data_IF_208512769392
#
_entry.id   IF_208512769392
#
_cell.length_a   1.000
_cell.length_b   1.000
_cell.length_c   1.000
_cell.angle_alpha   90.00
_cell.angle_beta   90.00
_cell.angle_gamma   90.00
#
_symmetry.space_group_name_H-M   'P 1'
#
loop_
_entity.id
_entity.type
_entity.pdbx_description
1 polymer ?
#
# COMPACT_ATOMS: atom_id res chain seq x y z
N UNK A 1 -9.05 8.61 -20.50
CA UNK A 1 -7.91 8.31 -19.06
C UNK A 1 -6.51 9.39 -19.51
N UNK A 2 -6.23 9.46 -20.28
CA UNK A 2 -4.86 9.91 -20.60
C UNK A 2 -4.89 11.60 -20.16
N UNK A 3 -6.44 12.47 -20.40
CA UNK A 3 -6.50 13.32 -20.55
C UNK A 3 -7.75 13.61 -18.94
N UNK A 4 -7.38 12.97 -18.05
CA UNK A 4 -8.25 12.95 -16.28
C UNK A 4 -7.17 14.05 -15.92
N UNK A 5 -8.27 15.19 -15.65
CA UNK A 5 -7.76 16.17 -14.82
C UNK A 5 -6.17 15.39 -13.39
N UNK A 6 -6.96 14.56 -12.91
CA UNK A 6 -6.17 13.85 -11.68
C UNK A 6 -4.85 13.37 -12.07
N UNK A 7 -5.16 12.31 -13.36
CA UNK A 7 -4.09 12.12 -13.82
C UNK A 7 -2.74 12.57 -14.55
N UNK A 8 -3.31 13.55 -15.34
CA UNK A 8 -2.66 14.76 -15.37
C UNK A 8 -1.97 15.26 -14.60
N UNK A 9 -2.72 16.11 -14.24
CA UNK A 9 -2.07 17.31 -12.23
C UNK A 9 -0.84 16.27 -11.78
N UNK A 10 -1.16 15.05 -11.58
CA UNK A 10 -0.04 14.03 -10.95
C UNK A 10 1.04 13.30 -11.97
N UNK A 11 1.37 13.82 -13.09
CA UNK A 11 1.81 13.54 -14.22
C UNK A 11 2.17 12.03 -14.19
N UNK A 12 0.90 11.12 -14.18
CA UNK A 12 0.71 9.69 -14.01
C UNK A 12 1.34 9.11 -15.37
N UNK A 13 1.53 9.38 -16.15
CA UNK A 13 2.07 9.30 -17.72
C UNK A 13 3.51 9.62 -17.94
N UNK A 14 4.68 8.87 -18.78
CA UNK A 14 5.34 9.47 -18.88
C UNK A 14 6.27 8.61 -19.84
N UNK A 15 7.05 9.19 -20.86
CA UNK A 15 7.04 8.67 -21.93
C UNK A 15 8.32 7.37 -21.78
N UNK A 16 8.37 5.60 -22.64
CA UNK A 16 8.95 4.86 -22.61
C UNK A 16 10.35 5.31 -22.47
N UNK A 17 11.10 4.53 -22.39
CA UNK A 17 12.90 4.11 -22.81
C UNK A 17 13.45 5.18 -23.78
N UNK A 18 12.69 5.02 -25.18
CA UNK A 18 13.11 5.06 -26.46
C UNK A 18 11.72 6.40 -27.12
N UNK A 19 10.96 7.00 -26.70
CA UNK A 19 10.20 8.25 -26.45
C UNK A 19 9.11 7.71 -27.46
N UNK A 20 8.79 6.78 -27.61
CA UNK A 20 7.83 5.90 -29.19
C UNK A 20 6.48 6.16 -28.63
N UNK A 21 5.75 5.73 -26.89
CA UNK A 21 4.66 5.37 -26.55
C UNK A 21 4.71 6.00 -25.25
N UNK A 22 3.57 6.44 -24.36
CA UNK A 22 3.05 6.82 -23.36
C UNK A 22 2.88 5.53 -22.28
N UNK A 23 3.63 5.21 -21.00
CA UNK A 23 3.57 4.63 -19.97
C UNK A 23 2.88 5.05 -18.80
N UNK A 24 2.25 4.27 -17.83
CA UNK A 24 2.11 4.82 -16.46
C UNK A 24 3.46 4.81 -16.02
N UNK A 25 3.54 5.22 -15.14
CA UNK A 25 4.69 5.50 -13.85
C UNK A 25 4.38 4.50 -13.05
N UNK A 26 5.55 4.42 -12.03
CA UNK A 26 5.39 3.14 -10.97
C UNK A 26 3.86 4.15 -9.86
N UNK A 27 3.26 2.78 -9.17
CA UNK A 27 2.02 3.64 -8.86
C UNK A 27 2.25 3.99 -7.16
N UNK A 28 3.76 4.07 -7.01
CA UNK A 28 4.37 4.53 -5.46
C UNK A 28 5.47 5.00 -5.46
N UNK A 29 5.53 6.40 -4.82
CA UNK A 29 6.82 7.18 -4.75
C UNK A 29 7.34 7.25 -3.23
N UNK A 30 8.18 7.27 -3.14
CA UNK A 30 9.36 7.85 -1.64
C UNK A 30 10.14 9.10 -1.48
N UNK A 31 9.72 9.24 -0.68
CA UNK A 31 10.71 10.69 -0.22
C UNK A 31 11.39 11.51 -0.97
N UNK A 32 12.52 11.38 -1.05
CA UNK A 32 13.80 11.75 -2.09
C UNK A 32 14.69 10.78 -2.69
N UNK A 33 13.78 9.55 -2.80
CA UNK A 33 14.18 8.01 -3.24
C UNK A 33 13.55 7.48 -4.24
N UNK A 34 13.56 8.05 -5.42
CA UNK A 34 13.03 8.15 -6.64
C UNK A 34 13.75 7.21 -7.25
N UNK A 35 13.33 6.46 -8.02
CA UNK A 35 13.95 5.09 -8.70
C UNK A 35 14.30 5.49 -9.96
N UNK A 36 14.75 5.37 -10.75
CA UNK A 36 16.22 5.58 -11.99
C UNK A 36 14.97 5.72 -12.81
N UNK A 37 14.62 6.38 -13.79
CA UNK A 37 13.82 6.10 -15.40
C UNK A 37 14.19 5.24 -16.02
N UNK A 38 13.31 4.46 -17.06
CA UNK A 38 13.55 3.35 -17.47
C UNK A 38 14.72 3.76 -18.88
N UNK A 39 15.28 2.67 -18.77
CA UNK A 39 16.26 2.70 -20.14
C UNK A 39 16.27 1.67 -21.15
N UNK A 40 16.54 1.97 -22.32
CA UNK A 40 16.61 1.32 -23.37
C UNK A 40 17.10 -0.09 -22.84
N UNK A 41 16.57 -1.23 -23.68
CA UNK A 41 17.17 -2.71 -23.45
C UNK A 41 18.85 -2.48 -24.07
N UNK A 42 19.79 -3.46 -23.68
CA UNK A 42 20.95 -3.45 -24.27
C UNK A 42 20.67 -4.12 -25.69
N UNK A 43 21.72 -3.35 -25.73
CA UNK A 43 21.99 -3.93 -27.20
C UNK A 43 22.64 -5.29 -27.56
N UNK A 44 22.60 -5.88 -28.21
CA UNK A 44 23.31 -7.19 -28.84
C UNK A 44 24.79 -6.88 -28.87
N UNK A 45 25.59 -7.35 -27.48
CA UNK A 45 27.27 -7.15 -27.40
C UNK A 45 27.18 -5.88 -26.51
N UNK A 46 26.83 -5.13 -25.85
CA UNK A 46 26.67 -4.07 -24.81
C UNK A 46 27.15 -4.69 -23.35
N UNK A 47 26.78 -5.18 -23.10
CA UNK A 47 27.60 -5.94 -21.84
C UNK A 47 28.57 -6.81 -21.87
N UNK A 48 28.63 -7.54 -23.14
CA UNK A 48 29.54 -9.03 -23.26
C UNK A 48 31.20 -8.73 -22.79
N UNK A 49 31.63 -7.83 -22.19
CA UNK A 49 32.98 -7.32 -21.96
C UNK A 49 32.83 -7.00 -20.43
N UNK A 50 31.66 -6.50 -20.03
CA UNK A 50 31.16 -5.62 -18.76
C UNK A 50 29.89 -6.71 -17.60
N UNK A 51 29.97 -7.58 -18.22
CA UNK A 51 28.81 -8.48 -17.44
C UNK A 51 29.89 -9.78 -16.90
N UNK A 52 30.78 -9.25 -16.20
CA UNK A 52 31.06 -10.35 -15.49
C UNK A 52 29.69 -10.88 -14.93
N UNK A 53 29.44 -12.05 -14.76
CA UNK A 53 28.26 -11.96 -13.65
C UNK A 53 29.20 -12.44 -12.41
N UNK A 54 29.22 -11.79 -11.65
CA UNK A 54 29.70 -11.51 -10.75
C UNK A 54 29.16 -13.02 -9.52
N UNK A 55 29.61 -14.39 -9.38
CA UNK A 55 29.21 -15.17 -8.67
C UNK A 55 28.57 -14.59 -7.38
N UNK A 56 27.32 -14.40 -7.40
CA UNK A 56 26.42 -14.32 -6.03
C UNK A 56 27.67 -14.72 -5.00
N UNK A 57 28.09 -13.94 -4.56
CA UNK A 57 28.62 -14.35 -3.28
C UNK A 57 27.35 -14.44 -2.26
N UNK A 58 27.12 -15.63 -1.82
CA UNK A 58 26.50 -16.14 -0.39
C UNK A 58 27.06 -15.27 0.33
N UNK A 59 26.28 -13.86 0.77
CA UNK A 59 26.36 -13.02 1.04
C UNK A 59 25.82 -13.75 2.53
N UNK A 60 26.66 -14.20 3.62
CA UNK A 60 26.20 -14.74 4.72
C UNK A 60 24.64 -14.62 5.37
N UNK A 61 23.85 -15.77 5.02
CA UNK A 61 22.53 -15.30 5.52
C UNK A 61 22.99 -16.04 7.17
N UNK A 62 23.10 -14.80 7.68
CA UNK A 62 23.44 -15.12 9.37
C UNK A 62 22.23 -16.01 9.58
N UNK A 63 22.62 -17.38 10.56
CA UNK A 63 21.68 -18.56 11.08
C UNK A 63 20.41 -18.02 10.95
N UNK A 64 19.94 -18.69 9.86
CA UNK A 64 18.46 -18.42 9.70
C UNK A 64 17.82 -19.60 10.72
N UNK A 65 17.42 -18.61 11.97
CA UNK A 65 17.29 -20.01 12.99
C UNK A 65 16.21 -20.63 12.81
N UNK A 66 15.90 -21.90 12.87
CA UNK A 66 14.86 -22.91 12.11
C UNK A 66 13.84 -22.02 12.57
N UNK A 67 12.80 -21.98 12.10
CA UNK A 67 11.73 -21.48 12.79
C UNK A 67 11.05 -20.29 12.72
N UNK A 68 11.83 -19.58 12.39
CA UNK A 68 11.93 -17.95 12.36
C UNK A 68 11.31 -17.38 11.16
N UNK A 69 10.61 -16.57 10.64
CA UNK A 69 9.89 -15.79 9.61
C UNK A 69 10.75 -14.90 9.05
N UNK A 70 10.67 -15.25 7.58
CA UNK A 70 11.22 -13.74 6.60
C UNK A 70 11.32 -12.40 7.27
N UNK A 71 10.04 -11.98 7.81
CA UNK A 71 9.56 -10.56 8.74
C UNK A 71 9.66 -10.57 9.27
N UNK A 72 10.52 -11.76 10.77
CA UNK A 72 10.30 -12.00 11.81
C UNK A 72 10.83 -10.84 12.78
N UNK A 73 10.64 -9.99 13.62
CA UNK A 73 11.41 -8.85 14.10
C UNK A 73 11.00 -7.44 13.39
N UNK A 74 9.93 -7.51 12.66
CA UNK A 74 9.62 -5.80 12.03
C UNK A 74 8.28 -5.99 13.29
N UNK A 75 8.13 -5.11 13.79
CA UNK A 75 6.84 -4.45 14.17
C UNK A 75 6.03 -3.16 13.31
N UNK A 76 4.88 -3.14 13.07
CA UNK A 76 3.94 -2.83 11.93
C UNK A 76 2.37 -2.09 12.50
N UNK A 77 2.56 -0.46 12.75
CA UNK A 77 1.23 -0.11 12.91
C UNK A 77 -0.12 -0.54 12.06
N UNK A 78 -0.75 -0.98 12.14
CA UNK A 78 -1.90 -0.74 10.76
C UNK A 78 -3.08 0.15 11.37
N UNK A 79 -3.06 1.36 10.83
CA UNK A 79 -4.14 1.58 11.25
C UNK A 79 -5.03 1.59 9.98
N UNK A 80 -5.08 0.85 8.80
CA UNK A 80 -6.17 1.06 7.67
C UNK A 80 -7.29 0.20 8.10
N UNK A 81 -8.27 0.15 6.70
CA UNK A 81 -9.78 -0.20 6.92
C UNK A 81 -9.81 -0.47 5.78
N UNK A 82 -11.38 -1.28 5.43
CA UNK A 82 -11.56 -1.95 4.32
C UNK A 82 -10.44 -3.27 3.76
N UNK A 83 -10.19 -2.91 2.73
CA UNK A 83 -9.98 -4.44 1.50
C UNK A 83 -8.14 -4.11 2.01
N UNK A 84 -7.86 -2.91 0.72
CA UNK A 84 -6.14 -2.86 0.37
C UNK A 84 -5.19 -2.68 1.51
N UNK A 85 -5.67 -2.05 2.21
CA UNK A 85 -4.66 -1.63 3.28
C UNK A 85 -4.44 -2.32 4.06
N UNK A 86 -5.61 -3.68 4.84
CA UNK A 86 -5.79 -4.84 5.58
C UNK A 86 -4.80 -5.82 4.91
N UNK A 87 -5.21 -6.08 3.77
CA UNK A 87 -4.56 -6.79 2.31
C UNK A 87 -3.37 -6.61 2.40
N UNK A 88 -2.52 -5.43 2.66
CA UNK A 88 -1.42 -5.31 2.55
C UNK A 88 -0.32 -5.75 3.86
N UNK A 89 -1.21 -5.24 4.93
CA UNK A 89 -0.77 -5.48 6.09
C UNK A 89 -0.61 -7.00 6.50
N UNK A 90 -1.63 -7.44 5.96
CA UNK A 90 -1.94 -9.41 6.55
C UNK A 90 -0.80 -9.97 5.71
N UNK A 91 -0.67 -9.80 4.61
CA UNK A 91 0.74 -10.57 3.69
C UNK A 91 1.56 -10.28 4.78
N UNK A 92 2.12 -9.08 5.32
CA UNK A 92 3.53 -8.99 6.08
C UNK A 92 3.20 -9.83 7.54
N UNK A 93 1.71 -9.54 8.23
CA UNK A 93 1.62 -10.82 9.11
C UNK A 93 1.75 -12.14 9.12
N UNK A 94 1.67 -12.84 8.01
CA UNK A 94 1.87 -14.36 7.38
C UNK A 94 3.66 -14.80 6.87
N UNK A 95 4.12 -13.17 6.94
CA UNK A 95 5.10 -13.77 6.56
C UNK A 95 6.33 -13.11 8.02
N UNK A 96 5.53 -13.07 9.65
CA UNK A 96 5.98 -13.10 10.71
C UNK A 96 6.30 -11.78 11.02
N UNK A 97 5.60 -10.57 10.71
CA UNK A 97 5.72 -9.06 10.95
C UNK A 97 4.83 -9.05 12.42
N UNK A 98 5.01 -8.79 13.37
CA UNK A 98 3.99 -7.98 14.16
C UNK A 98 3.37 -6.81 13.66
N UNK A 99 2.50 -7.32 12.97
CA UNK A 99 1.02 -6.19 13.29
C UNK A 99 0.06 -5.92 14.15
N UNK A 100 -0.10 -5.07 14.53
CA UNK A 100 -1.05 -4.20 15.42
C UNK A 100 -1.88 -3.70 14.44
N UNK A 101 -3.15 -3.88 14.56
CA UNK A 101 -4.36 -3.23 13.93
C UNK A 101 -4.74 -2.54 15.13
N UNK A 102 -4.83 -0.97 14.62
CA UNK A 102 -5.59 0.05 15.50
C UNK A 102 -7.45 0.46 14.96
N UNK A 103 -8.32 -0.05 15.22
CA UNK A 103 -9.59 0.53 14.84
C UNK A 103 -10.24 1.02 16.36
N UNK A 104 -11.69 1.71 16.10
CA UNK A 104 -12.36 2.59 16.88
C UNK A 104 -13.38 1.63 17.34
N UNK A 105 -14.20 1.45 18.21
CA UNK A 105 -15.54 0.84 18.60
C UNK A 105 -16.17 2.17 18.10
N UNK A 106 -16.06 3.29 18.03
CA UNK A 106 -17.03 4.18 17.13
C UNK A 106 -17.26 4.54 16.04
N UNK A 107 -16.27 3.69 15.32
CA UNK A 107 -15.97 4.00 13.79
C UNK A 107 -15.66 1.87 13.46
N UNK A 108 -15.90 1.48 13.58
CA UNK A 108 -15.32 -0.45 13.29
C UNK A 108 -15.01 -0.20 11.65
N UNK A 109 -13.70 -1.26 11.55
CA UNK A 109 -13.40 -1.62 10.14
C UNK A 109 -14.93 -1.95 9.50
N UNK A 110 -14.95 -1.01 8.11
CA UNK A 110 -16.50 -1.81 7.55
C UNK A 110 -16.41 -3.05 7.11
N UNK A 111 -15.55 -3.57 6.50
CA UNK A 111 -14.88 -5.12 6.49
C UNK A 111 -15.65 -6.03 7.95
N UNK A 112 -15.96 -5.64 9.04
CA UNK A 112 -16.60 -5.94 9.87
C UNK A 112 -17.84 -6.39 9.70
N UNK A 113 -18.75 -5.00 8.86
CA UNK A 113 -20.16 -5.22 8.20
C UNK A 113 -20.45 -6.20 7.09
N UNK A 114 -18.99 -6.61 6.25
CA UNK A 114 -19.39 -7.00 5.36
C UNK A 114 -19.45 -8.69 5.83
N UNK A 115 -20.91 -9.36 5.38
CA UNK A 115 -21.34 -10.05 6.10
C UNK A 115 -22.90 -10.16 7.07
N UNK A 116 -23.14 -8.83 6.81
CA UNK A 116 -24.80 -8.95 7.66
C UNK A 116 -25.65 -10.14 7.54
N UNK A 117 -26.05 -11.36 6.54
CA UNK A 117 -25.97 -12.37 7.11
C UNK A 117 -26.07 -13.11 7.98
N UNK A 118 -24.94 -12.63 8.94
CA UNK A 118 -24.34 -13.61 10.20
C UNK A 118 -25.27 -12.21 10.94
N UNK A 119 -25.75 -11.45 11.23
CA UNK A 119 -26.52 -10.31 11.90
C UNK A 119 -27.64 -11.49 12.55
N UNK A 120 -27.88 -11.38 13.67
CA UNK A 120 -29.18 -12.08 14.31
C UNK A 120 -28.86 -13.50 14.40
N UNK A 121 -28.15 -13.93 13.64
CA UNK A 121 -27.45 -15.82 14.06
C UNK A 121 -26.94 -15.80 15.10
N UNK A 122 -25.62 -14.63 15.52
CA UNK A 122 -24.38 -14.24 16.36
C UNK A 122 -24.58 -13.24 17.31
N UNK A 123 -24.63 -13.50 18.19
CA UNK A 123 -24.19 -12.28 18.91
C UNK A 123 -23.05 -11.15 18.63
N UNK A 124 -22.04 -11.82 18.22
CA UNK A 124 -20.62 -11.09 18.04
C UNK A 124 -20.83 -10.95 16.68
N UNK A 125 -21.60 -10.85 15.49
CA UNK A 125 -21.70 -10.84 14.04
C UNK A 125 -20.94 -10.46 13.32
N UNK A 126 -20.03 -9.21 14.10
CA UNK A 126 -18.99 -8.21 13.73
C UNK A 126 -17.37 -8.90 13.80
N UNK A 127 -17.68 -10.22 14.54
CA UNK A 127 -16.25 -10.57 14.61
C UNK A 127 -16.48 -12.05 13.60
N UNK A 128 -17.85 -12.37 13.23
CA UNK A 128 -18.00 -13.33 12.18
C UNK A 128 -17.62 -12.99 10.80
N UNK A 129 -17.33 -12.02 9.57
CA UNK A 129 -17.08 -11.56 8.35
C UNK A 129 -16.39 -12.08 8.02
N UNK A 130 -16.48 -13.30 7.24
CA UNK A 130 -15.22 -13.73 5.91
C UNK A 130 -14.41 -12.92 5.65
N UNK A 131 -15.08 -11.81 5.48
CA UNK A 131 -13.45 -10.97 5.02
C UNK A 131 -13.18 -10.09 5.80
N UNK A 132 -13.25 -9.63 6.62
CA UNK A 132 -12.83 -9.47 7.86
C UNK A 132 -11.37 -10.65 8.76
N UNK A 133 -12.14 -11.66 8.68
CA UNK A 133 -11.03 -12.62 8.75
C UNK A 133 -10.39 -12.63 7.90
N UNK A 134 -10.70 -12.65 6.61
CA UNK A 134 -9.38 -12.93 5.89
C UNK A 134 -8.06 -11.76 5.48
N UNK A 135 -8.81 -11.05 5.77
CA UNK A 135 -7.96 -9.62 5.55
C UNK A 135 -7.09 -9.17 6.89
N UNK A 136 -7.56 -9.75 8.00
CA UNK A 136 -6.91 -9.61 9.26
C UNK A 136 -6.50 -10.74 9.98
N UNK A 137 -6.27 -11.46 9.67
CA UNK A 137 -5.48 -13.44 10.19
C UNK A 137 -4.38 -12.29 10.40
N UNK A 138 -3.39 -13.54 11.63
CA UNK A 138 -2.14 -13.26 12.00
C UNK A 138 -1.96 -11.83 12.62
N UNK A 139 -3.20 -10.77 12.83
CA UNK A 139 -2.85 -9.76 13.63
C UNK A 139 -2.91 -9.55 14.87
N UNK A 140 -2.42 -8.60 15.69
CA UNK A 140 -2.93 -8.03 16.82
C UNK A 140 -3.66 -6.99 16.92
N UNK A 141 -4.35 -6.79 17.61
CA UNK A 141 -5.84 -5.80 17.19
C UNK A 141 -5.95 -5.30 18.93
N UNK A 142 -6.02 -3.83 18.34
CA UNK A 142 -6.71 -2.49 19.87
C UNK A 142 -7.08 -1.66 19.17
N UNK A 143 -8.18 -1.17 20.22
CA UNK A 143 -9.06 -0.18 20.23
C UNK A 143 -8.64 1.00 20.53
N UNK A 144 -8.87 1.97 19.75
CA UNK A 144 -8.61 3.23 20.22
C UNK A 144 -8.78 4.41 19.41
N UNK A 145 -9.83 5.15 20.47
CA UNK A 145 -10.57 6.64 19.65
C UNK A 145 -9.64 7.62 19.40
N UNK A 146 -8.72 7.54 17.90
CA UNK A 146 -7.76 8.79 17.84
C UNK A 146 -8.82 10.15 17.78
N UNK A 147 -9.75 9.90 18.01
CA UNK A 147 -10.73 11.40 18.15
C UNK A 147 -10.37 12.09 20.09
N UNK A 148 -9.99 11.22 20.51
CA UNK A 148 -9.82 11.50 22.10
C UNK A 148 -8.01 11.74 21.98
N UNK A 149 -7.61 12.84 23.21
CA UNK A 149 -6.77 12.77 23.31
C UNK A 149 -5.75 11.31 24.13
N UNK A 150 -6.49 10.64 24.98
CA UNK A 150 -6.17 9.37 25.33
C UNK A 150 -5.43 8.59 24.37
N UNK A 151 -6.81 8.27 23.19
CA UNK A 151 -6.33 7.99 22.18
C UNK A 151 -5.21 8.25 20.81
N UNK A 152 -4.78 9.34 20.66
CA UNK A 152 -3.70 10.37 20.37
C UNK A 152 -2.58 9.58 20.91
N UNK A 153 -2.41 10.42 22.28
CA UNK A 153 -1.05 9.51 23.19
C UNK A 153 -1.04 8.18 23.22
N UNK A 154 -1.57 7.39 22.80
CA UNK A 154 -1.72 5.92 22.68
C UNK A 154 -0.69 5.67 21.85
N UNK A 155 -1.62 5.80 20.36
CA UNK A 155 -1.14 5.49 19.19
C UNK A 155 0.51 6.40 18.90
N UNK A 156 0.69 7.94 19.40
CA UNK A 156 1.68 7.66 19.03
C UNK A 156 2.83 7.30 20.18
N UNK A 157 2.61 6.69 21.40
CA UNK A 157 3.67 5.70 21.87
C UNK A 157 3.42 4.42 21.36
N UNK A 158 2.78 3.93 20.41
CA UNK A 158 2.82 2.90 19.46
C UNK A 158 3.92 3.25 18.21
N UNK A 159 3.19 4.31 16.87
CA UNK A 159 4.40 4.88 16.15
C UNK A 159 5.89 4.99 16.65
N UNK A 160 6.35 5.52 17.96
CA UNK A 160 7.44 5.79 18.56
C UNK A 160 8.29 3.98 18.87
N UNK A 161 7.35 3.20 18.38
CA UNK A 161 7.88 1.66 18.58
C UNK A 161 7.62 0.90 17.66
N UNK A 162 7.41 1.34 16.61
CA UNK A 162 7.14 0.23 15.04
C UNK A 162 7.68 0.75 13.95
N UNK A 163 8.13 -0.10 13.19
CA UNK A 163 9.04 -0.31 12.08
C UNK A 163 8.17 0.44 11.11
N UNK A 164 7.28 0.39 10.77
CA UNK A 164 6.17 1.41 9.96
C UNK A 164 5.10 1.48 10.49
N UNK A 165 4.15 2.49 9.75
CA UNK A 165 2.82 2.97 9.85
C UNK A 165 2.46 2.66 8.38
N UNK A 166 1.13 2.28 8.68
CA UNK A 166 0.50 1.91 7.51
C UNK A 166 -1.10 2.75 7.91
N UNK A 167 -1.40 3.58 6.14
CA UNK A 167 -2.80 4.35 6.63
C UNK A 167 -3.38 4.14 5.32
N UNK A 168 -4.53 3.82 5.11
CA UNK A 168 -5.07 4.26 3.82
C UNK A 168 -6.72 5.29 4.03
N UNK A 169 -6.13 6.23 4.51
CA UNK A 169 -7.67 7.51 4.75
C UNK A 169 -7.37 8.18 3.33
N UNK A 170 -8.76 8.73 3.16
CA UNK A 170 -8.70 10.05 2.53
C UNK A 170 -7.65 11.04 3.71
N UNK A 171 -6.72 11.69 2.36
CA UNK A 171 -5.60 12.57 2.93
C UNK A 171 -5.64 13.16 4.11
N UNK A 172 -6.95 14.03 4.51
CA UNK A 172 -7.26 15.14 5.63
C UNK A 172 -7.29 13.98 7.03
N UNK A 173 -7.40 13.23 6.88
CA UNK A 173 -7.82 11.77 8.12
C UNK A 173 -6.65 11.71 9.34
N UNK A 174 -5.39 11.20 8.12
CA UNK A 174 -4.44 11.13 9.26
C UNK A 174 -3.62 12.77 9.89
N UNK A 175 -3.65 13.72 9.18
CA UNK A 175 -3.30 15.15 9.16
C UNK A 175 -4.20 15.63 10.34
N UNK A 176 -5.81 15.53 10.69
CA UNK A 176 -6.35 15.54 10.97
C UNK A 176 -6.46 15.48 12.60
N UNK A 177 -5.60 14.45 12.53
CA UNK A 177 -4.91 13.45 14.13
C UNK A 177 -4.15 14.02 14.55
N UNK A 178 -2.96 14.97 13.74
CA UNK A 178 -1.90 15.68 13.96
C UNK A 178 -1.02 14.41 13.73
N UNK A 179 -1.32 13.40 13.22
CA UNK A 179 -0.30 11.84 12.78
C UNK A 179 0.20 11.81 11.20
N UNK A 180 0.83 13.14 10.70
CA UNK A 180 1.29 13.55 9.56
C UNK A 180 2.78 12.91 9.30
N UNK A 181 3.62 13.09 8.38
CA UNK A 181 5.01 12.66 8.38
C UNK A 181 5.73 13.35 8.83
N UNK A 182 5.44 14.43 9.30
CA UNK A 182 6.33 15.18 10.49
C UNK A 182 6.75 14.87 11.59
N UNK A 183 5.16 14.63 12.35
CA UNK A 183 5.01 13.76 13.66
C UNK A 183 5.41 12.43 13.34
N UNK A 184 5.11 11.73 12.63
CA UNK A 184 5.99 10.31 12.42
C UNK A 184 7.73 10.22 12.51
N UNK A 185 7.88 11.10 12.25
CA UNK A 185 8.98 11.18 11.75
C UNK A 185 9.83 11.65 13.13
N UNK A 186 9.17 13.08 14.01
CA UNK A 186 9.91 13.18 15.08
C UNK A 186 9.71 12.18 16.53
N UNK A 187 8.82 11.42 16.27
CA UNK A 187 8.46 10.19 16.92
C UNK A 187 9.44 9.03 16.71
N UNK A 188 9.72 9.08 15.61
CA UNK A 188 10.51 7.58 15.06
C UNK A 188 11.08 8.38 14.10
N UNK A 189 12.35 8.80 14.12
CA UNK A 189 13.57 8.82 12.59
C UNK A 189 13.54 7.68 11.98
N UNK A 190 12.95 6.31 11.88
CA UNK A 190 13.79 5.44 11.10
C UNK A 190 12.24 4.37 11.24
N UNK A 191 10.95 5.33 11.37
CA UNK A 191 9.54 4.64 11.06
C UNK A 191 9.39 4.76 9.41
N UNK A 192 9.02 4.14 9.13
CA UNK A 192 8.54 4.46 7.57
C UNK A 192 7.09 4.94 7.60
N UNK A 193 6.64 5.89 7.26
CA UNK A 193 5.24 5.93 6.60
C UNK A 193 4.46 5.74 5.76
N UNK A 194 4.03 4.25 5.48
CA UNK A 194 2.63 4.24 4.13
C UNK A 194 1.41 5.02 4.05
N UNK A 195 1.31 5.80 3.41
CA UNK A 195 0.21 6.35 2.69
C UNK A 195 -0.64 5.76 1.52
N UNK A 196 -1.90 5.33 1.78
CA UNK A 196 -2.46 4.35 0.78
C UNK A 196 -3.60 5.20 -0.09
N UNK A 197 -3.95 6.76 0.11
CA UNK A 197 -4.81 7.48 -0.79
C UNK A 197 -5.14 6.33 -2.15
N UNK A 198 -6.83 6.52 -2.64
CA UNK A 198 -7.34 6.52 -3.65
C UNK A 198 -6.50 6.95 -4.67
N UNK A 199 -6.50 8.30 -4.77
CA UNK A 199 -6.10 8.88 -5.95
C UNK A 199 -4.70 9.72 -5.71
N UNK A 200 -4.35 9.52 -4.73
CA UNK A 200 -2.83 10.22 -4.22
C UNK A 200 -3.27 11.39 -3.23
N UNK A 201 -2.02 11.53 -2.88
CA UNK A 201 -1.78 12.96 -1.75
C UNK A 201 -2.09 14.34 -2.17
N UNK A 202 -1.87 14.28 -3.60
CA UNK A 202 -1.91 15.52 -4.29
C UNK A 202 -2.99 15.40 -5.90
N UNK A 203 -3.10 17.04 -6.38
CA UNK A 203 -3.61 17.02 -7.54
C UNK A 203 -5.52 16.89 -6.73
N UNK A 204 -6.53 17.79 -8.16
CA UNK A 204 -7.63 18.28 -7.21
C UNK A 204 -8.51 17.31 -6.80
N UNK A 205 -8.22 15.68 -7.40
CA UNK A 205 -9.32 14.69 -6.59
C UNK A 205 -8.49 14.18 -5.25
N UNK A 206 -7.80 15.30 -4.54
CA UNK A 206 -6.89 14.33 -3.98
C UNK A 206 -7.63 14.05 -2.29
N UNK A 207 -9.01 14.68 -2.55
CA UNK A 207 -9.62 14.38 -0.54
C UNK A 207 -10.71 13.98 -1.14
N UNK A 208 -11.03 13.26 -2.69
CA UNK A 208 -12.11 12.20 -3.15
C UNK A 208 -12.17 11.14 -2.06
N UNK A 209 -13.00 10.96 -1.65
CA UNK A 209 -13.03 9.19 -1.29
C UNK A 209 -13.32 7.98 -2.62
N UNK A 210 -12.51 7.21 -2.32
CA UNK A 210 -12.16 6.33 -3.44
C UNK A 210 -12.55 4.92 -2.83
N UNK A 211 -13.29 3.82 -3.88
CA UNK A 211 -13.55 2.54 -3.65
C UNK A 211 -13.24 1.67 -4.67
N UNK A 212 -12.63 0.30 -4.83
CA UNK A 212 -12.45 -0.15 -5.85
C UNK A 212 -13.16 0.10 -7.46
N UNK A 213 -14.64 -0.15 -7.42
CA UNK A 213 -15.04 -0.20 -8.24
C UNK A 213 -14.92 1.51 -9.46
N UNK A 214 -14.67 2.14 -8.62
CA UNK A 214 -14.52 4.22 -8.87
C UNK A 214 -12.87 3.40 -9.85
N UNK A 215 -11.98 3.38 -9.04
CA UNK A 215 -10.93 2.78 -9.37
C UNK A 215 -10.67 2.03 -10.92
N UNK A 216 -11.37 0.87 -10.94
CA UNK A 216 -11.90 0.09 -11.78
C UNK A 216 -11.75 0.82 -13.29
N UNK A 217 -12.99 1.86 -13.20
CA UNK A 217 -13.44 2.49 -14.36
C UNK A 217 -12.08 3.26 -14.56
N UNK A 218 -12.23 4.40 -13.64
CA UNK A 218 -10.65 4.96 -13.94
C UNK A 218 -9.62 4.96 -14.70
N UNK A 219 -8.88 3.86 -14.46
CA UNK A 219 -7.99 3.02 -14.54
C UNK A 219 -7.94 2.70 -15.84
N UNK A 220 -9.04 2.33 -16.86
CA UNK A 220 -9.95 1.49 -17.54
C UNK A 220 -9.93 0.47 -17.81
N UNK A 221 -9.64 -0.59 -16.36
CA UNK A 221 -9.54 -1.45 -16.11
C UNK A 221 -11.33 -2.52 -16.56
N UNK A 222 -12.38 -1.63 -16.45
CA UNK A 222 -13.39 -1.96 -16.60
C UNK A 222 -13.93 -1.73 -18.02
N UNK A 223 -12.77 -0.78 -19.01
CA UNK A 223 -12.73 -1.21 -20.37
C UNK A 223 -11.91 -2.28 -21.18
N UNK A 224 -11.24 -2.71 -20.58
CA UNK A 224 -10.76 -4.11 -20.88
C UNK A 224 -11.16 -4.88 -20.58
N UNK A 225 -12.24 -4.96 -19.90
CA UNK A 225 -13.31 -6.32 -18.90
C UNK A 225 -13.96 -6.37 -19.74
N UNK A 226 -14.34 -7.66 -20.05
CA UNK A 226 -15.76 -7.84 -21.05
C UNK A 226 -15.72 -8.29 -22.42
N UNK A 227 -16.78 -8.48 -22.99
CA UNK A 227 -17.21 -8.93 -24.35
C UNK A 227 -16.54 -7.40 -25.65
N UNK A 228 -15.90 -7.83 -26.67
CA UNK A 228 -15.58 -6.74 -27.73
C UNK A 228 -16.74 -5.72 -27.98
N UNK A 229 -18.26 -6.23 -27.88
CA UNK A 229 -19.93 -5.86 -28.37
C UNK A 229 -20.16 -5.80 -27.40
N UNK A 230 -20.14 -5.64 -26.14
CA UNK A 230 -20.54 -5.44 -24.52
C UNK A 230 -20.33 -3.87 -24.08
N UNK A 231 -21.33 -3.16 -23.16
CA UNK A 231 -20.81 -2.59 -22.41
C UNK A 231 -19.60 -2.86 -21.49
N UNK A 232 -18.44 -2.15 -21.24
CA UNK A 232 -17.70 -2.00 -20.11
C UNK A 232 -17.92 -2.90 -19.23
N UNK A 233 -17.32 -4.13 -18.59
CA UNK A 233 -17.59 -4.67 -17.27
C UNK A 233 -16.65 -4.11 -16.05
N UNK A 234 -17.40 -3.49 -15.07
CA UNK A 234 -16.48 -3.70 -13.56
C UNK A 234 -16.24 -4.83 -12.75
N UNK A 235 -15.21 -5.41 -12.64
CA UNK A 235 -15.06 -6.84 -12.78
C UNK A 235 -14.98 -6.59 -10.91
N UNK A 236 -15.52 -5.48 -9.95
CA UNK A 236 -15.82 -5.73 -8.49
C UNK A 236 -15.15 -6.70 -8.05
N UNK A 237 -13.89 -5.97 -7.32
CA UNK A 237 -12.89 -6.26 -6.64
C UNK A 237 -11.29 -6.26 -6.97
N UNK A 238 -10.74 -6.46 -8.12
CA UNK A 238 -9.28 -6.96 -7.84
C UNK A 238 -7.96 -5.18 -7.84
N UNK A 239 -9.30 -4.20 -7.72
CA UNK A 239 -8.21 -3.18 -7.27
C UNK A 239 -7.51 -2.99 -6.03
N UNK A 240 -8.36 -3.62 -5.08
CA UNK A 240 -7.97 -3.43 -3.61
C UNK A 240 -6.80 -4.45 -3.66
N UNK A 241 -6.81 -6.27 -3.77
CA UNK A 241 -5.39 -6.64 -3.31
C UNK A 241 -4.53 -6.44 -4.79
N UNK A 242 -4.88 -5.79 -5.94
CA UNK A 242 -4.01 -5.20 -7.11
C UNK A 242 -2.90 -4.19 -6.11
N UNK A 243 -3.50 -2.55 -4.77
CA UNK A 243 -3.10 -1.77 -4.30
C UNK A 243 -2.04 -2.11 -3.11
N UNK A 244 -3.18 -3.39 -2.28
CA UNK A 244 -2.10 -4.23 -1.56
C UNK A 244 -0.83 -4.76 -1.99
N UNK A 245 -0.90 -5.46 -3.20
CA UNK A 245 0.95 -6.25 -3.88
C UNK A 245 1.43 -5.19 -3.82
N UNK A 246 1.04 -4.03 -4.57
CA UNK A 246 2.06 -2.76 -4.74
C UNK A 246 2.70 -2.31 -3.83
N UNK A 247 1.40 -1.74 -2.78
CA UNK A 247 1.70 -1.27 -1.53
C UNK A 247 3.17 -2.46 -1.12
N UNK A 248 2.26 -3.49 -0.40
CA UNK A 248 3.07 -4.47 0.25
C UNK A 248 5.20 -4.68 -0.64
N UNK A 249 4.60 -4.48 -2.08
CA UNK A 249 6.18 -4.60 -2.14
C UNK A 249 6.67 -3.27 -2.28
N UNK A 250 6.09 -1.87 -2.54
CA UNK A 250 6.93 -0.54 -2.34
C UNK A 250 7.72 -0.38 -0.61
N UNK A 251 6.70 -1.30 0.37
CA UNK A 251 6.97 -1.21 1.72
C UNK A 251 7.77 -2.43 1.99
N UNK A 252 8.34 -2.94 1.40
CA UNK A 252 9.29 -4.03 1.36
C UNK A 252 10.77 -3.41 0.61
N UNK A 253 10.63 -2.69 -0.26
CA UNK A 253 11.74 -2.02 -1.01
C UNK A 253 11.90 -0.47 0.51
N UNK A 254 11.00 -0.04 0.88
CA UNK A 254 11.42 0.96 1.84
C UNK A 254 12.55 0.06 3.28
N UNK A 255 11.76 -0.96 3.20
CA UNK A 255 12.21 -1.53 4.94
C UNK A 255 14.15 -1.68 4.02
N UNK A 256 14.50 -1.75 2.77
CA UNK A 256 15.46 -2.10 1.98
C UNK A 256 16.59 -0.84 2.05
N UNK A 257 15.92 0.14 1.66
CA UNK A 257 16.19 1.77 1.80
C UNK A 257 16.60 2.25 2.19
N UNK A 258 15.79 1.55 3.94
CA UNK A 258 16.13 2.05 5.17
C UNK A 258 17.17 1.40 5.89
N UNK A 259 17.76 0.42 5.34
CA UNK A 259 19.01 -0.39 5.80
C UNK A 259 20.21 0.67 5.12
N UNK A 260 20.21 1.11 4.38
CA UNK A 260 20.78 1.55 3.55
C UNK A 260 21.26 2.97 3.74
N UNK A 261 19.92 3.88 4.09
CA UNK A 261 20.05 5.16 4.62
C UNK A 261 20.05 5.31 5.92
N UNK A 262 19.77 4.43 7.09
CA UNK A 262 19.64 4.59 8.74
C UNK A 262 18.63 5.59 8.79
N UNK A 263 17.60 6.12 7.76
CA UNK A 263 16.92 6.68 8.51
C UNK A 263 15.35 5.77 8.02
N UNK A 264 14.20 6.58 8.22
CA UNK A 264 12.81 6.58 7.88
C UNK A 264 12.50 7.05 6.53
N UNK A 265 11.62 6.61 6.00
CA UNK A 265 10.82 7.02 4.38
C UNK A 265 9.60 7.00 4.77
N UNK A 266 8.83 8.43 3.78
CA UNK A 266 7.59 8.31 3.61
C UNK A 266 7.65 7.85 2.10
N UNK A 267 6.08 7.03 2.13
CA UNK A 267 5.76 6.40 0.58
C UNK A 267 4.41 6.79 0.44
N UNK A 268 4.15 6.87 -0.31
CA UNK A 268 2.92 7.07 -1.06
C UNK A 268 2.60 5.77 -2.20
N UNK A 269 1.28 5.16 -1.76
CA UNK A 269 1.02 4.02 -2.76
C UNK A 269 -0.19 4.31 -3.32
N UNK A 270 -0.73 4.57 -4.24
CA UNK A 270 -1.94 5.30 -5.05
C UNK A 270 -2.84 3.82 -5.69
N UNK A 271 -4.14 3.60 -5.12
CA UNK A 271 -4.61 3.02 -5.69
C UNK A 271 -4.78 2.82 -7.11
N UNK A 272 -5.72 4.36 -7.62
CA UNK A 272 -5.74 4.19 -8.73
C UNK A 272 -4.42 4.01 -10.15
N UNK A 273 -3.44 4.52 -9.33
CA UNK A 273 -2.11 4.48 -10.59
C UNK A 273 -1.69 2.69 -10.19
N UNK A 274 -2.08 1.59 -9.30
CA UNK A 274 -1.60 0.81 -8.94
C UNK A 274 -2.44 -0.30 -9.76
N UNK A 275 -3.67 0.08 -9.74
CA UNK A 275 -4.70 -0.53 -11.01
C UNK A 275 -4.50 0.05 -12.50
N UNK A 276 -4.60 1.39 -12.64
CA UNK A 276 -3.90 1.73 -14.02
C UNK A 276 -2.61 0.90 -14.79
N UNK A 277 -1.42 0.24 -13.32
CA UNK A 277 0.03 -0.48 -14.06
C UNK A 277 -0.39 -1.91 -14.63
N UNK A 278 -1.64 -2.22 -14.21
CA UNK A 278 -1.99 -3.98 -14.33
C UNK A 278 -3.13 -4.01 -15.84
N UNK A 279 -3.43 -2.35 -16.27
CA UNK A 279 -4.93 -2.79 -16.85
C UNK A 279 -4.35 -1.80 -18.32
N UNK A 280 -2.65 -1.37 -18.07
CA UNK A 280 -2.22 -0.70 -19.26
C UNK A 280 -1.76 -2.22 -20.18
N UNK A 281 -2.43 -2.27 -21.64
CA UNK A 281 -2.15 -3.10 -22.32
C UNK A 281 -0.86 -3.04 -22.97
N UNK A 282 0.23 -3.89 -23.05
CA UNK A 282 1.71 -3.82 -24.12
C UNK A 282 0.85 -4.06 -25.74
#
# INVERSE_FOLDING_TARGET
MLQHEQLVARGVFGKDAEGRFLQPRRPYRFDDVDPPPPRPAPRLGEHTRSAAFAKQVDGARGPTTEGTLPLAGLRILDLTAWWAGPAATHLLATFGAEVIHVESTARIDGLRTIGGMMVGHYPEWWEASPHFMHANSNKLAITLDLSKPKGRELVEKLIARCDAVVENFTPRVLEGFGLGWERVRELNPRAILMRMPAFGLSGPWRDHPGFAQTMEQLSGLSWVTGHPHDQPRIPRGPCDPIAAMHATFALLVAFAERRALGRGLFVESTMVESTLNIAAEQ
#
